data_IF_947422077236
#
_entry.id   IF_947422077236
#
_cell.length_a   1.000
_cell.length_b   1.000
_cell.length_c   1.000
_cell.angle_alpha   90.00
_cell.angle_beta   90.00
_cell.angle_gamma   90.00
#
_symmetry.space_group_name_H-M   'P 1'
#
loop_
_entity.id
_entity.type
_entity.pdbx_description
1 polymer ?
#
# COMPACT_ATOMS: atom_id res chain seq x y z
N UNK A 1 -30.88 -13.33 -8.37
CA UNK A 1 -30.43 -12.97 -9.70
C UNK A 1 -28.75 -13.62 -9.37
N UNK A 2 -28.06 -14.05 -10.07
CA UNK A 2 -26.58 -14.70 -9.94
C UNK A 2 -25.90 -13.99 -9.90
N UNK A 3 -24.11 -13.69 -9.52
CA UNK A 3 -23.18 -12.93 -9.87
C UNK A 3 -22.51 -13.45 -10.84
N UNK A 4 -22.24 -13.50 -11.62
CA UNK A 4 -21.84 -13.90 -12.73
C UNK A 4 -20.37 -14.35 -12.08
N UNK A 5 -20.38 -15.94 -12.96
CA UNK A 5 -18.73 -16.62 -12.77
C UNK A 5 -17.70 -15.97 -13.32
N UNK A 6 -17.40 -15.38 -12.75
CA UNK A 6 -15.77 -14.95 -13.05
C UNK A 6 -14.57 -15.12 -12.17
N UNK A 7 -13.99 -16.06 -12.40
CA UNK A 7 -12.76 -16.07 -11.50
C UNK A 7 -11.94 -15.34 -11.79
N UNK A 8 -11.67 -14.25 -11.56
CA UNK A 8 -10.79 -13.42 -11.39
C UNK A 8 -9.42 -13.78 -10.89
N UNK A 9 -8.62 -14.24 -11.06
CA UNK A 9 -7.99 -14.59 -10.33
C UNK A 9 -6.90 -12.85 -9.66
N UNK A 10 -7.82 -11.95 -8.57
CA UNK A 10 -7.52 -10.74 -8.33
C UNK A 10 -5.91 -10.85 -7.71
N UNK A 11 -5.11 -10.49 -8.60
CA UNK A 11 -3.65 -10.71 -8.33
C UNK A 11 -3.44 -9.48 -7.50
N UNK A 12 -3.37 -9.55 -5.91
CA UNK A 12 -2.56 -8.70 -5.15
C UNK A 12 -1.04 -9.42 -4.64
N UNK A 13 -0.49 -8.61 -5.52
CA UNK A 13 1.25 -9.21 -5.59
C UNK A 13 2.13 -8.50 -4.49
N UNK A 14 2.41 -9.78 -3.73
CA UNK A 14 3.70 -9.59 -2.78
C UNK A 14 2.32 -9.63 -1.46
N UNK A 15 1.43 -9.64 -1.09
CA UNK A 15 0.53 -9.76 -0.01
C UNK A 15 0.41 -11.21 0.04
N UNK A 16 0.61 -11.45 1.42
CA UNK A 16 0.67 -12.89 2.41
C UNK A 16 -1.16 -13.51 1.87
N UNK A 17 -1.22 -14.42 2.04
CA UNK A 17 -2.75 -15.59 1.64
C UNK A 17 -3.55 -14.74 2.56
N UNK A 18 -3.50 -14.46 3.93
CA UNK A 18 -4.06 -14.11 4.91
C UNK A 18 -4.13 -12.43 4.65
N UNK A 19 -3.58 -11.75 4.59
CA UNK A 19 -3.77 -9.90 3.75
C UNK A 19 -4.49 -10.07 2.58
N UNK A 20 -4.70 -11.25 1.63
CA UNK A 20 -5.09 -11.59 1.05
C UNK A 20 -7.10 -11.19 1.06
N UNK A 21 -7.17 -11.99 2.16
CA UNK A 21 -8.54 -12.15 2.85
C UNK A 21 -8.91 -10.93 3.58
N UNK A 22 -7.66 -9.97 4.24
CA UNK A 22 -8.39 -9.15 5.08
C UNK A 22 -8.55 -8.14 4.24
N UNK A 23 -7.87 -7.95 2.78
CA UNK A 23 -7.88 -7.02 1.62
C UNK A 23 -8.91 -6.87 0.96
N UNK A 24 -9.83 -8.87 0.49
CA UNK A 24 -10.80 -8.88 0.00
C UNK A 24 -12.14 -8.37 0.77
N UNK A 25 -11.63 -8.30 1.98
CA UNK A 25 -12.95 -8.07 2.81
C UNK A 25 -13.44 -6.29 3.09
N UNK A 26 -11.96 -5.83 3.01
CA UNK A 26 -11.58 -4.15 3.13
C UNK A 26 -12.31 -4.00 1.37
N UNK A 27 -12.26 -4.70 0.49
CA UNK A 27 -12.73 -4.19 -1.20
C UNK A 27 -13.99 -4.55 -1.10
N UNK A 28 -15.06 -5.54 -0.43
CA UNK A 28 -16.19 -5.49 -0.07
C UNK A 28 -16.99 -4.68 0.52
N UNK A 29 -16.20 -4.36 1.54
CA UNK A 29 -16.75 -3.35 2.57
C UNK A 29 -16.83 -1.50 1.91
N UNK A 30 -15.68 -1.49 1.49
CA UNK A 30 -15.62 -0.39 0.88
C UNK A 30 -14.87 0.24 -0.23
N UNK A 31 -14.39 -0.75 -1.05
CA UNK A 31 -14.33 -0.88 -2.40
C UNK A 31 -14.85 -0.18 -3.10
N UNK A 32 -16.23 -0.18 -3.37
CA UNK A 32 -16.49 0.84 -3.86
C UNK A 32 -16.55 2.76 -3.65
N UNK A 33 -15.43 3.39 -2.46
CA UNK A 33 -15.89 4.67 -2.40
C UNK A 33 -14.53 5.02 -3.35
N UNK A 34 -13.72 4.04 -3.75
CA UNK A 34 -12.78 4.29 -4.81
C UNK A 34 -12.94 4.22 -5.96
N UNK A 35 -12.61 4.87 -7.48
CA UNK A 35 -12.27 4.64 -8.82
C UNK A 35 -11.65 3.47 -9.08
N UNK A 36 -10.86 3.58 -8.58
CA UNK A 36 -9.85 2.35 -9.02
C UNK A 36 -8.63 2.15 -7.80
N UNK A 37 -8.00 1.17 -8.11
CA UNK A 37 -6.72 1.30 -7.29
C UNK A 37 -5.84 0.49 -8.30
N UNK A 38 -4.55 0.82 -7.70
CA UNK A 38 -2.94 0.31 -8.51
C UNK A 38 -2.26 -0.10 -7.15
N UNK A 39 -1.56 -1.40 -7.81
CA UNK A 39 -0.89 -2.58 -6.49
C UNK A 39 0.37 -2.61 -6.46
N UNK A 40 1.21 -2.72 -5.78
CA UNK A 40 2.73 -2.92 -5.95
C UNK A 40 3.81 -1.63 -6.29
N UNK A 41 3.20 -0.47 -5.78
CA UNK A 41 3.49 0.83 -6.67
C UNK A 41 4.92 0.62 -5.98
N UNK A 42 6.00 1.21 -6.57
CA UNK A 42 7.39 0.94 -6.16
C UNK A 42 7.20 2.69 -5.75
N UNK A 43 7.78 3.31 -4.73
CA UNK A 43 8.77 4.53 -4.15
C UNK A 43 10.31 4.02 -3.61
N UNK A 44 10.41 5.50 -3.49
CA UNK A 44 11.83 5.38 -3.21
C UNK A 44 13.15 5.22 -4.03
N UNK A 45 14.28 5.19 -3.99
CA UNK A 45 15.52 5.61 -5.03
C UNK A 45 15.67 4.15 -5.35
N UNK A 46 15.75 2.56 -4.52
CA UNK A 46 16.10 2.25 -4.64
C UNK A 46 17.64 2.22 -4.00
N UNK A 47 18.68 1.06 -4.33
CA UNK A 47 19.79 0.76 -4.46
C UNK A 47 20.33 0.84 -5.62
N UNK A 48 21.25 1.56 -5.68
CA UNK A 48 22.20 1.14 -7.29
C UNK A 48 23.68 0.66 -6.67
N UNK A 49 23.94 -0.64 -7.25
CA UNK A 49 24.96 -1.22 -7.04
C UNK A 49 25.97 -0.11 -7.01
N UNK A 50 27.43 -0.26 -6.92
CA UNK A 50 28.67 0.45 -7.35
C UNK A 50 29.06 -0.17 -8.22
N UNK A 51 28.56 -0.43 -9.72
CA UNK A 51 28.42 -1.16 -10.52
C UNK A 51 29.27 -0.44 -11.24
N UNK A 52 30.52 -1.34 -12.58
CA UNK A 52 30.85 -0.49 -14.12
C UNK A 52 29.56 0.26 -14.49
N UNK A 53 30.14 1.40 -15.72
CA UNK A 53 28.54 1.64 -16.76
C UNK A 53 28.51 0.36 -17.27
N UNK A 54 27.72 0.26 -17.98
CA UNK A 54 26.88 -0.73 -18.86
C UNK A 54 26.01 -2.36 -18.07
N UNK A 55 26.25 -2.24 -16.64
CA UNK A 55 25.45 -3.07 -15.37
C UNK A 55 24.24 -3.17 -15.78
N UNK A 56 23.89 -4.34 -16.93
CA UNK A 56 22.06 -4.20 -17.42
C UNK A 56 21.51 -5.28 -15.81
N UNK A 57 22.16 -5.33 -14.37
CA UNK A 57 21.69 -5.75 -13.38
C UNK A 57 21.14 -4.57 -12.92
N UNK A 58 21.72 -3.03 -13.18
CA UNK A 58 21.56 -2.53 -12.38
C UNK A 58 20.56 -1.68 -11.74
N UNK A 59 19.37 -1.94 -13.00
CA UNK A 59 17.65 -1.73 -12.81
C UNK A 59 17.34 -2.38 -12.15
N UNK A 60 17.42 -3.77 -12.57
CA UNK A 60 16.69 -4.64 -11.81
C UNK A 60 17.33 -4.82 -10.32
N UNK A 61 18.44 -4.22 -9.65
CA UNK A 61 18.97 -4.17 -8.09
C UNK A 61 18.03 -3.22 -7.82
N UNK A 62 17.77 -1.85 -8.24
CA UNK A 62 17.44 -1.00 -8.22
C UNK A 62 15.76 -0.90 -7.98
N UNK A 63 14.91 -2.00 -8.85
CA UNK A 63 13.66 -1.87 -8.81
C UNK A 63 13.50 -3.23 -7.65
N UNK A 64 14.21 -3.85 -7.35
CA UNK A 64 14.22 -4.98 -6.28
C UNK A 64 14.51 -4.28 -5.13
N UNK A 65 14.96 -3.37 -4.74
CA UNK A 65 15.53 -2.51 -3.43
C UNK A 65 14.60 -1.32 -3.07
N UNK A 66 13.85 -0.78 -4.42
CA UNK A 66 12.44 0.38 -3.99
C UNK A 66 11.51 -0.40 -2.73
N UNK A 67 11.08 0.50 -2.33
CA UNK A 67 10.41 0.37 -1.46
C UNK A 67 8.86 0.08 -2.18
N UNK A 68 7.42 -1.05 -1.62
CA UNK A 68 6.54 -1.20 -2.06
C UNK A 68 5.25 -0.87 -1.43
N UNK A 69 4.66 -0.12 -1.95
CA UNK A 69 3.19 0.19 -1.52
C UNK A 69 2.60 -0.48 -1.80
N UNK A 70 1.53 -1.50 -0.69
CA UNK A 70 0.54 -2.55 -1.26
C UNK A 70 -0.30 -2.19 -2.12
N UNK A 71 -0.78 -0.87 -1.88
CA UNK A 71 -2.12 -0.80 -2.65
C UNK A 71 -1.85 0.65 -2.85
N UNK A 72 -2.58 1.52 -3.84
CA UNK A 72 -3.07 3.30 -3.71
C UNK A 72 -4.43 2.91 -4.39
N UNK A 73 -5.49 3.15 -3.78
CA UNK A 73 -6.67 3.75 -3.90
C UNK A 73 -6.49 4.75 -4.52
N UNK A 74 -7.66 5.35 -5.56
CA UNK A 74 -8.22 6.79 -5.49
C UNK A 74 -9.22 7.48 -5.76
N UNK A 75 -9.58 8.42 -5.70
CA UNK A 75 -10.80 9.20 -5.68
C UNK A 75 -10.46 10.14 -6.71
N UNK A 76 -10.70 10.20 -8.06
CA UNK A 76 -10.28 11.42 -8.81
C UNK A 76 -8.10 11.41 -8.71
N UNK A 77 -8.18 12.56 -8.24
CA UNK A 77 -6.53 13.29 -8.08
C UNK A 77 -6.31 12.79 -6.79
N UNK A 78 -6.87 12.49 -5.79
CA UNK A 78 -6.58 12.24 -4.72
C UNK A 78 -6.30 10.69 -4.23
N UNK A 79 -4.99 10.61 -3.96
CA UNK A 79 -4.44 8.76 -3.51
C UNK A 79 -4.80 8.56 -1.82
N UNK A 80 -5.10 7.42 -2.05
CA UNK A 80 -4.92 7.03 -0.43
C UNK A 80 -4.08 6.18 -0.48
N UNK A 81 -2.62 5.60 0.61
CA UNK A 81 -1.84 5.02 0.15
C UNK A 81 -2.56 3.62 1.55
N UNK A 82 -2.52 2.63 1.08
CA UNK A 82 -2.99 1.48 1.66
C UNK A 82 -1.48 0.67 2.49
N UNK A 83 -1.20 -0.07 3.34
CA UNK A 83 -0.67 -0.90 3.74
C UNK A 83 -2.16 -2.40 4.18
N UNK A 84 -1.73 -3.43 4.16
CA UNK A 84 -2.80 -4.71 4.85
C UNK A 84 -1.65 -5.39 5.71
N UNK A 85 -2.74 -5.83 6.54
CA UNK A 85 -1.79 -6.53 7.68
C UNK A 85 -2.95 -7.49 8.53
N UNK A 86 -2.55 -8.71 9.04
CA UNK A 86 -3.91 -9.02 9.44
C UNK A 86 -3.77 -8.66 11.14
N UNK A 87 -2.72 -7.93 11.70
CA UNK A 87 -2.62 -7.70 12.52
C UNK A 87 -1.43 -6.56 12.62
N UNK A 88 -2.04 -5.02 12.84
CA UNK A 88 -1.72 -4.17 12.82
C UNK A 88 -0.35 -4.02 14.20
N UNK A 89 0.74 -2.48 13.93
CA UNK A 89 1.62 -2.63 14.63
C UNK A 89 2.07 -1.71 14.57
N UNK A 90 3.25 -0.27 15.63
CA UNK A 90 4.02 0.52 15.46
C UNK A 90 5.19 0.57 13.72
N UNK A 91 5.17 -0.65 13.60
CA UNK A 91 6.05 -0.84 11.74
C UNK A 91 5.40 -0.48 10.67
N UNK A 92 4.26 -0.99 10.72
CA UNK A 92 3.23 -0.70 9.48
C UNK A 92 2.62 0.56 9.86
N UNK A 93 2.27 1.41 10.82
CA UNK A 93 2.33 2.71 10.78
C UNK A 93 3.63 3.51 10.46
N UNK A 94 4.99 3.64 11.01
CA UNK A 94 6.21 4.04 10.66
C UNK A 94 6.49 3.40 8.37
N UNK A 95 5.95 2.76 8.42
CA UNK A 95 6.01 2.08 6.72
C UNK A 95 4.83 2.98 5.91
N UNK A 96 3.72 3.31 6.49
CA UNK A 96 2.78 4.28 5.57
C UNK A 96 3.24 5.57 5.59
N UNK A 97 3.70 6.11 7.12
CA UNK A 97 4.10 7.49 7.20
C UNK A 97 5.62 7.63 6.35
N UNK A 98 6.45 6.44 6.17
CA UNK A 98 7.72 6.56 4.79
C UNK A 98 7.13 7.02 3.71
N UNK A 99 6.36 5.74 3.04
CA UNK A 99 5.29 5.99 1.93
C UNK A 99 5.30 7.35 1.62
N UNK A 100 4.03 7.61 2.35
CA UNK A 100 3.57 9.22 2.02
C UNK A 100 4.54 10.16 1.55
N UNK A 101 5.77 10.57 2.35
CA UNK A 101 6.63 11.04 2.47
C UNK A 101 7.55 10.96 1.26
N UNK A 102 7.80 9.40 0.52
CA UNK A 102 8.24 9.43 -0.80
C UNK A 102 7.79 9.61 -1.67
N UNK A 103 6.40 9.12 -1.93
CA UNK A 103 5.07 9.39 -2.57
C UNK A 103 5.38 11.22 -3.17
N UNK A 104 5.25 11.64 -1.99
CA UNK A 104 4.77 13.39 -1.80
C UNK A 104 6.46 13.68 -2.97
N UNK A 105 7.45 13.28 -2.55
CA UNK A 105 8.52 13.37 -3.38
C UNK A 105 8.52 13.45 -4.84
N UNK A 106 8.26 12.30 -4.83
CA UNK A 106 8.42 11.58 -6.54
C UNK A 106 7.14 11.95 -7.08
N UNK A 107 5.65 12.69 -6.58
CA UNK A 107 5.11 12.79 -7.30
C UNK A 107 3.96 14.43 -6.70
N UNK A 108 4.88 15.48 -6.80
CA UNK A 108 5.02 16.87 -6.49
C UNK A 108 3.82 17.26 -7.17
N UNK A 109 2.91 17.68 -7.89
CA UNK A 109 1.64 17.80 -8.51
C UNK A 109 0.89 17.22 -8.27
N UNK A 110 0.90 16.18 -7.75
CA UNK A 110 -0.41 15.55 -6.97
C UNK A 110 -1.02 15.57 -5.77
N UNK A 111 -2.34 15.78 -5.17
CA UNK A 111 -2.56 15.77 -3.91
C UNK A 111 -1.65 14.53 -2.80
N UNK A 112 -0.97 15.35 -1.89
CA UNK A 112 -0.60 14.59 -0.85
C UNK A 112 -1.53 13.58 -0.22
N UNK A 113 -0.95 12.17 -0.01
CA UNK A 113 -1.86 10.94 0.13
C UNK A 113 -2.46 10.79 1.40
N UNK A 114 -3.70 10.78 1.50
CA UNK A 114 -4.34 9.99 2.47
C UNK A 114 -3.66 8.38 3.10
N UNK A 115 -3.19 8.24 4.22
CA UNK A 115 -2.23 7.00 4.82
C UNK A 115 -3.78 6.01 5.35
N UNK A 116 -3.58 4.50 5.00
CA UNK A 116 -4.52 4.12 5.46
C UNK A 116 -4.17 2.21 5.95
N UNK A 117 -4.63 2.26 6.90
CA UNK A 117 -4.12 0.58 7.30
C UNK A 117 -5.72 -0.09 7.62
N UNK A 118 -5.32 -1.18 7.04
CA UNK A 118 -6.18 -2.24 6.87
C UNK A 118 -5.86 -3.66 7.75
N UNK A 119 -6.43 -3.95 8.54
CA UNK A 119 -6.59 -5.08 9.58
C UNK A 119 -7.65 -5.27 10.05
N UNK A 120 -7.32 -6.99 10.60
CA UNK A 120 -7.94 -7.91 11.88
C UNK A 120 -8.16 -7.23 13.01
N UNK A 121 -6.75 -7.33 13.52
CA UNK A 121 -6.86 -6.51 14.78
C UNK A 121 -5.42 -5.50 14.95
N UNK A 122 -5.95 -4.44 16.06
CA UNK A 122 -4.94 -3.27 16.56
C UNK A 122 -5.22 -3.04 17.63
N UNK A 123 -3.57 -2.91 18.23
CA UNK A 123 -3.80 -2.82 19.63
C UNK A 123 -4.21 -1.59 20.30
N UNK A 124 -4.15 -1.22 21.46
CA UNK A 124 -4.68 0.04 21.75
C UNK A 124 -3.99 1.14 21.37
N UNK A 125 -2.36 1.03 22.05
CA UNK A 125 -0.99 2.30 21.88
C UNK A 125 -0.99 2.08 20.22
N UNK A 126 -1.02 1.20 19.14
CA UNK A 126 -0.77 1.11 18.11
C UNK A 126 -2.00 1.73 17.37
N UNK A 127 -3.18 1.82 17.85
CA UNK A 127 -4.47 2.80 17.51
C UNK A 127 -4.45 4.19 17.84
N UNK A 128 -3.86 4.28 18.95
CA UNK A 128 -3.70 5.64 19.90
C UNK A 128 -2.18 6.62 18.61
N UNK A 129 -1.57 5.61 18.56
CA UNK A 129 -0.61 6.15 17.68
C UNK A 129 -0.96 6.63 16.16
N UNK A 130 -1.49 5.69 15.67
CA UNK A 130 -2.48 5.94 14.02
C UNK A 130 -2.90 7.02 14.46
N UNK A 131 -3.68 7.31 15.01
CA UNK A 131 -5.05 8.68 15.09
C UNK A 131 -4.02 9.47 14.96
N UNK A 132 -2.63 9.92 16.21
CA UNK A 132 -1.79 10.58 16.17
C UNK A 132 -1.63 11.20 14.85
N UNK A 133 -1.24 10.24 14.09
CA UNK A 133 -0.37 10.14 13.17
C UNK A 133 -1.24 10.46 11.85
N UNK A 134 -2.90 10.29 12.23
CA UNK A 134 -3.48 10.74 10.95
C UNK A 134 -3.77 9.28 9.72
N UNK A 135 -3.63 7.90 10.22
CA UNK A 135 -3.66 7.07 9.81
C UNK A 135 -5.17 6.70 9.92
N UNK A 136 -5.70 6.51 8.61
CA UNK A 136 -7.30 5.74 8.84
C UNK A 136 -7.11 4.33 8.96
N UNK A 137 -8.41 3.97 10.18
CA UNK A 137 -7.58 2.78 10.14
C UNK A 137 -9.30 1.66 9.58
N UNK A 138 -9.11 0.67 8.98
CA UNK A 138 -10.02 0.12 8.48
C UNK A 138 -9.65 -1.40 8.92
N UNK A 139 -10.51 -1.76 9.96
CA UNK A 139 -10.82 -2.96 10.61
C UNK A 139 -12.00 -4.14 10.17
N UNK A 140 -11.18 -4.75 9.60
CA UNK A 140 -12.37 -5.70 8.51
C UNK A 140 -12.81 -7.40 9.15
#
# INVERSE_FOLDING_TARGET
MGLPSDKKNDYFPHLLPVEVSVWRDFISAHGHTFDRFDYDVHVGAGRRPGAPAGDVYADNFRDLTQKRIDAIGWTGTYPTIFEVRERADLQVIGKLIGYGRLWERENPMLSAPELALVCRIIGPDDRFVASDKRVSIYEV
#
